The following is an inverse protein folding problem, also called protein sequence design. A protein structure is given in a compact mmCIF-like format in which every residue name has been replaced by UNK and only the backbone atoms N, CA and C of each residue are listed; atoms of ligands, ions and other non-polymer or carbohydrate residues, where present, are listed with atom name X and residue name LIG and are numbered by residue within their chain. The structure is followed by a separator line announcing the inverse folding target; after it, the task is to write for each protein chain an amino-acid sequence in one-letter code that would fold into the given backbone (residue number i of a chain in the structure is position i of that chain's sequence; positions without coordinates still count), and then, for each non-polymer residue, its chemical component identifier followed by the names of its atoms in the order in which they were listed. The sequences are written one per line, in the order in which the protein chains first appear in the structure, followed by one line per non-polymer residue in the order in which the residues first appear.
data_IF_057313804431
#
_entry.id   IF_057313804431
#
_cell.length_a   1.000
_cell.length_b   1.000
_cell.length_c   1.000
_cell.angle_alpha   90.00
_cell.angle_beta   90.00
_cell.angle_gamma   90.00
#
_symmetry.space_group_name_H-M   'P 1'
#
loop_
_entity.id
_entity.type
_entity.pdbx_description
1 polymer ?
#
# COMPACT_ATOMS: atom_id res chain seq x y z
N UNK A 1 14.12 6.01 17.33
CA UNK A 1 12.85 5.43 18.03
C UNK A 1 12.21 6.88 17.86
N UNK A 2 11.22 6.84 16.15
CA UNK A 2 10.07 8.03 16.42
C UNK A 2 9.10 6.99 15.26
N UNK A 3 8.68 5.87 15.95
CA UNK A 3 7.24 4.72 15.17
C UNK A 3 6.02 5.81 15.93
N UNK A 4 5.59 6.35 16.64
CA UNK A 4 4.91 6.49 17.60
C UNK A 4 3.56 7.63 17.06
N UNK A 5 3.88 8.50 16.23
CA UNK A 5 2.87 8.94 15.66
C UNK A 5 1.53 8.60 14.93
N UNK A 6 1.77 7.48 14.03
CA UNK A 6 1.02 7.43 12.80
C UNK A 6 0.13 5.93 13.46
N UNK A 7 0.68 5.27 14.92
CA UNK A 7 -0.03 3.95 15.06
C UNK A 7 -1.07 4.25 15.93
N UNK A 8 -1.92 5.13 16.23
CA UNK A 8 -3.09 5.20 17.68
C UNK A 8 -4.25 4.82 16.49
N UNK A 9 -4.81 3.97 16.05
CA UNK A 9 -6.16 3.33 15.56
C UNK A 9 -5.76 1.93 14.69
N UNK A 10 -4.69 1.01 14.57
CA UNK A 10 -4.21 0.07 14.04
C UNK A 10 -3.69 -1.11 14.39
N UNK A 11 -3.88 -1.39 15.67
CA UNK A 11 -3.75 -2.59 16.33
C UNK A 11 -5.17 -3.40 16.82
N UNK A 12 -5.20 -4.60 16.50
CA UNK A 12 -4.51 -5.24 16.94
C UNK A 12 -4.79 -6.80 15.95
N UNK A 13 -3.86 -8.47 16.06
CA UNK A 13 -4.40 -9.71 15.03
C UNK A 13 -3.80 -9.91 14.04
N UNK A 14 -3.00 -9.52 13.54
CA UNK A 14 -2.00 -10.15 12.22
C UNK A 14 -0.81 -9.83 11.98
N UNK A 15 -0.06 -10.48 11.85
CA UNK A 15 1.82 -10.29 11.83
C UNK A 15 1.72 -9.31 10.60
N UNK A 16 2.80 -8.48 10.53
CA UNK A 16 2.94 -7.84 9.62
C UNK A 16 3.86 -8.43 8.73
N UNK A 17 3.37 -7.87 6.98
CA UNK A 17 3.51 -8.74 5.92
C UNK A 17 5.13 -8.47 5.73
N UNK A 18 5.80 -10.07 5.48
CA UNK A 18 6.86 -10.07 5.32
C UNK A 18 7.28 -9.29 3.75
N UNK A 19 8.69 -9.20 3.62
CA UNK A 19 8.74 -8.63 2.68
C UNK A 19 9.21 -9.44 1.31
N UNK A 20 8.96 -10.71 1.15
CA UNK A 20 8.39 -11.51 -0.21
C UNK A 20 6.88 -11.31 -0.58
N UNK A 21 5.61 -11.12 0.38
CA UNK A 21 4.71 -10.62 0.63
C UNK A 21 4.36 -9.96 -0.17
N UNK A 22 5.19 -8.96 0.23
CA UNK A 22 4.98 -7.12 -0.03
C UNK A 22 5.43 -7.27 -1.37
N UNK A 23 6.26 -8.16 -2.03
CA UNK A 23 7.12 -8.02 -3.44
C UNK A 23 5.78 -8.71 -4.14
N UNK A 24 5.47 -9.76 -3.85
CA UNK A 24 4.54 -10.43 -4.43
C UNK A 24 3.54 -10.10 -4.98
N UNK A 25 3.01 -9.27 -3.75
CA UNK A 25 1.80 -8.17 -4.29
C UNK A 25 1.97 -7.14 -5.22
N UNK A 26 3.28 -6.53 -5.18
CA UNK A 26 3.60 -5.24 -5.54
C UNK A 26 3.40 -5.85 -7.50
N UNK A 27 4.19 -7.18 -7.62
CA UNK A 27 4.04 -7.93 -9.09
C UNK A 27 2.76 -8.05 -9.47
N UNK A 28 1.86 -8.91 -8.39
CA UNK A 28 0.33 -8.73 -8.54
C UNK A 28 -0.48 -7.63 -9.03
N UNK A 29 -0.46 -6.43 -8.87
CA UNK A 29 -0.75 -5.31 -8.49
C UNK A 29 -0.54 -4.50 -9.48
N UNK A 30 0.66 -5.18 -10.68
CA UNK A 30 0.83 -4.65 -12.08
C UNK A 30 -0.37 -4.82 -13.36
N UNK A 31 -1.57 -6.20 -12.57
CA UNK A 31 -2.17 -6.81 -13.87
C UNK A 31 -3.32 -5.46 -13.35
N UNK A 32 -3.46 -4.44 -12.56
CA UNK A 32 -4.44 -3.17 -12.32
C UNK A 32 -4.01 -2.41 -12.57
N UNK A 33 -4.74 -1.59 -13.46
CA UNK A 33 -4.67 -0.39 -14.27
C UNK A 33 -4.22 0.87 -13.41
N UNK A 34 -5.26 1.24 -12.45
CA UNK A 34 -4.97 2.07 -11.51
C UNK A 34 -3.92 1.40 -10.40
N UNK A 35 -2.82 0.87 -10.44
CA UNK A 35 -1.90 0.48 -9.76
C UNK A 35 -0.86 0.88 -10.76
N UNK A 36 -0.88 0.41 -12.08
CA UNK A 36 0.08 1.07 -12.95
C UNK A 36 0.41 2.47 -13.49
N UNK A 37 -0.92 3.39 -13.57
CA UNK A 37 -1.09 4.77 -13.30
C UNK A 37 -0.66 5.27 -12.31
N UNK A 38 -0.66 4.78 -10.95
CA UNK A 38 0.29 4.85 -9.82
C UNK A 38 1.34 5.11 -10.05
N UNK A 39 2.14 3.91 -10.15
CA UNK A 39 3.39 3.90 -10.08
C UNK A 39 4.40 4.41 -11.18
N UNK A 40 3.51 4.63 -12.34
CA UNK A 40 4.10 5.51 -13.55
C UNK A 40 4.94 7.11 -12.65
N UNK A 41 4.25 7.42 -11.90
CA UNK A 41 4.49 8.94 -11.17
C UNK A 41 5.94 8.52 -10.32
N UNK A 42 6.71 9.21 -10.60
CA UNK A 42 8.06 8.55 -9.86
C UNK A 42 8.27 9.18 -8.59
N UNK A 43 7.53 9.89 -7.85
CA UNK A 43 7.42 10.24 -6.25
C UNK A 43 6.16 9.39 -5.50
N UNK A 44 5.33 8.40 -6.41
CA UNK A 44 4.64 7.38 -5.99
C UNK A 44 5.70 6.28 -5.84
N UNK A 45 6.61 6.00 -7.27
CA UNK A 45 6.97 4.94 -7.41
C UNK A 45 8.20 4.34 -6.15
N UNK A 46 8.83 5.73 -5.79
CA UNK A 46 9.42 5.73 -4.76
C UNK A 46 9.10 5.49 -3.52
N UNK A 47 8.09 5.75 -3.00
CA UNK A 47 7.02 5.55 -2.21
C UNK A 47 6.23 4.23 -2.14
N UNK A 48 6.58 3.63 -2.80
CA UNK A 48 6.10 2.14 -3.20
C UNK A 48 7.18 1.17 -2.74
N UNK A 49 8.76 1.85 -3.17
CA UNK A 49 9.20 0.58 -2.80
C UNK A 49 10.47 1.41 -1.67
N UNK A 50 10.10 2.19 -1.28
CA UNK A 50 11.19 2.82 -0.18
C UNK A 50 10.26 2.94 1.37
N UNK A 51 9.27 3.76 1.21
CA UNK A 51 8.14 4.25 2.51
C UNK A 51 6.89 2.78 2.99
N UNK A 52 7.99 2.32 4.59
CA UNK A 52 7.47 1.76 5.46
C UNK A 52 5.92 1.45 5.61
N UNK A 53 4.92 2.69 5.58
CA UNK A 53 3.80 2.59 5.85
C UNK A 53 2.92 2.42 4.25
N UNK A 54 3.72 2.31 3.24
CA UNK A 54 2.85 2.40 2.05
C UNK A 54 3.34 1.07 1.74
N UNK A 55 3.93 0.28 1.55
CA UNK A 55 4.79 -1.14 2.25
C UNK A 55 4.19 -1.88 2.82
N UNK A 56 4.31 -1.64 4.06
CA UNK A 56 2.50 -2.57 4.89
C UNK A 56 1.48 -2.58 4.15
N UNK A 57 0.66 -1.02 3.69
CA UNK A 57 -0.77 -1.36 3.27
C UNK A 57 -0.73 -2.37 2.32
N UNK A 58 0.56 -2.22 1.28
CA UNK A 58 0.43 -2.92 -0.02
C UNK A 58 0.40 -4.66 0.45
N UNK A 59 1.32 -4.78 1.39
CA UNK A 59 1.56 -6.39 2.05
C UNK A 59 -0.05 -7.25 1.89
N UNK A 60 -0.40 -6.33 3.16
CA UNK A 60 -1.76 -6.42 3.97
C UNK A 60 -3.04 -6.73 2.80
N UNK A 61 -3.05 -6.35 1.55
CA UNK A 61 -3.83 -6.69 -0.10
C UNK A 61 -4.03 -8.50 0.41
N UNK A 62 -5.19 -8.62 0.33
CA UNK A 62 -5.67 -9.87 -0.20
C UNK A 62 -5.96 -10.22 -1.48
N UNK A 63 -4.63 -10.43 -2.08
CA UNK A 63 -4.87 -10.67 -3.70
C UNK A 63 -5.89 -11.39 -4.13
N UNK A 64 -6.02 -12.62 -3.64
CA UNK A 64 -7.30 -13.63 -4.10
C UNK A 64 -8.75 -12.68 -4.00
N UNK A 65 -8.79 -12.23 -2.94
CA UNK A 65 -9.77 -11.08 -2.68
C UNK A 65 -10.08 -9.71 -3.92
N UNK A 66 -8.95 -8.90 -3.82
CA UNK A 66 -8.85 -8.62 -5.02
C UNK A 66 -9.79 -8.77 -6.46
N UNK A 67 -8.78 -10.06 -6.72
CA UNK A 67 -9.68 -10.75 -8.19
C UNK A 67 -10.79 -10.79 -7.65
N UNK A 68 -11.63 -11.12 -7.10
CA UNK A 68 -12.90 -11.67 -6.50
C UNK A 68 -13.77 -10.75 -6.11
N UNK A 69 -13.44 -9.28 -5.85
CA UNK A 69 -14.44 -8.34 -5.36
C UNK A 69 -14.09 -6.93 -5.66
N UNK A 70 -14.43 -6.31 -6.79
CA UNK A 70 -14.10 -5.15 -7.00
C UNK A 70 -14.82 -4.17 -5.69
N UNK A 71 -15.74 -4.09 -5.19
CA UNK A 71 -15.35 -3.00 -3.60
C UNK A 71 -14.49 -3.31 -2.94
N UNK A 72 -13.70 -4.89 -3.20
CA UNK A 72 -12.79 -4.71 -2.27
C UNK A 72 -11.27 -3.47 -3.04
N UNK A 73 -10.94 -4.24 -4.16
CA UNK A 73 -10.14 -3.56 -4.82
C UNK A 73 -10.37 -1.90 -4.66
N UNK A 74 -11.62 -1.18 -4.90
CA UNK A 74 -11.85 0.14 -4.87
C UNK A 74 -11.30 0.46 -3.22
N UNK A 75 -12.04 -0.39 -2.51
CA UNK A 75 -11.43 0.40 -1.05
C UNK A 75 -9.91 0.18 -0.84
N UNK A 76 -9.37 -0.82 -1.67
CA UNK A 76 -7.89 -0.90 -1.33
C UNK A 76 -7.19 0.16 -2.51
N UNK A 77 -7.39 0.66 -3.19
CA UNK A 77 -7.02 1.72 -4.63
C UNK A 77 -7.37 2.93 -3.59
N UNK A 78 -8.29 2.91 -2.74
CA UNK A 78 -8.44 4.61 -2.43
C UNK A 78 -7.60 4.46 -1.20
N UNK A 79 -7.46 3.72 -0.21
CA UNK A 79 -6.54 3.60 0.76
C UNK A 79 -5.00 3.87 0.30
N UNK A 80 -4.75 3.31 -0.47
CA UNK A 80 -3.23 3.29 -1.28
C UNK A 80 -2.92 4.59 -1.37
N UNK A 81 -3.97 5.21 -2.31
CA UNK A 81 -3.52 6.70 -2.99
C UNK A 81 -3.72 7.72 -1.83
N UNK A 82 -4.81 7.41 -0.34
CA UNK A 82 -4.63 8.52 0.61
C UNK A 82 -3.59 8.62 1.56
N UNK A 83 -2.72 7.06 1.58
CA UNK A 83 -1.70 7.32 1.92
C UNK A 83 -0.62 7.59 1.10
N UNK A 84 -0.33 7.45 -0.09
CA UNK A 84 0.40 7.94 -1.21
C UNK A 84 0.47 9.32 -0.71
N UNK A 85 -0.31 9.86 -1.20
CA UNK A 85 -1.37 11.67 -0.61
C UNK A 85 -0.59 12.36 1.04
N UNK A 86 -0.49 11.23 1.41
CA UNK A 86 -0.06 11.90 3.00
C UNK A 86 0.97 11.76 2.99
N UNK A 87 1.75 10.72 2.40
CA UNK A 87 3.40 10.97 2.36
C UNK A 87 4.41 12.19 1.50
N UNK A 88 3.30 12.22 0.10
CA UNK A 88 4.08 14.02 -0.62
C UNK A 88 3.50 14.91 -0.05
N UNK A 89 2.57 15.21 1.05
CA UNK A 89 2.17 16.22 1.86
C UNK A 89 3.00 16.32 3.45
N UNK A 90 3.74 15.51 3.63
CA UNK A 90 4.91 15.44 4.46
C UNK A 90 6.11 15.27 4.04
N UNK A 91 6.39 15.63 3.01
CA UNK A 91 7.83 16.14 2.45
C UNK A 91 8.12 16.92 1.52
N UNK A 92 6.92 18.30 2.07
CA UNK A 92 6.99 19.52 1.84
C UNK A 92 7.26 20.19 3.04
#
# INVERSE_FOLDING_TARGET
MEILALAGDLFWWADPPDEKRIEANIVALMAYGWFVELVEKPQYNKSVQENTSVRYVIGKMKMKKMKRSPMYEERKERKLKKVLQKQLAAAD
#
